data_IF_716523212407
#
_entry.id   IF_716523212407
#
_cell.length_a   1.000
_cell.length_b   1.000
_cell.length_c   1.000
_cell.angle_alpha   90.00
_cell.angle_beta   90.00
_cell.angle_gamma   90.00
#
_symmetry.space_group_name_H-M   'P 1'
#
loop_
_entity.id
_entity.type
_entity.pdbx_description
1 polymer ?
#
# COMPACT_ATOMS: atom_id res chain seq x y z
N UNK A 1 3.78 -6.50 -14.34
CA UNK A 1 3.27 -4.98 -14.28
C UNK A 1 4.57 -4.03 -12.75
N UNK A 2 4.33 -4.94 -11.46
CA UNK A 2 5.24 -4.23 -10.33
C UNK A 2 6.57 -4.28 -10.92
N UNK A 3 7.09 -5.34 -11.32
CA UNK A 3 8.40 -5.31 -11.29
C UNK A 3 9.07 -4.52 -12.67
N UNK A 4 8.32 -3.86 -13.41
CA UNK A 4 8.61 -3.01 -15.00
C UNK A 4 8.65 -1.76 -14.15
N UNK A 5 7.47 -1.53 -13.35
CA UNK A 5 7.15 -0.40 -13.08
C UNK A 5 8.66 0.32 -12.08
N UNK A 6 8.83 -1.15 -11.19
CA UNK A 6 9.97 -0.68 -10.80
C UNK A 6 11.72 -0.55 -10.88
N UNK A 7 11.67 -1.35 -12.01
CA UNK A 7 12.96 -1.30 -12.92
C UNK A 7 13.18 0.14 -13.83
N UNK A 8 11.82 0.33 -13.59
CA UNK A 8 12.06 1.42 -14.96
C UNK A 8 12.69 2.80 -14.33
N UNK A 9 12.39 2.86 -12.52
CA UNK A 9 12.51 3.82 -11.77
C UNK A 9 14.34 3.55 -11.30
N UNK A 10 14.95 2.18 -11.39
CA UNK A 10 16.64 1.22 -11.17
C UNK A 10 15.80 1.41 -9.37
N UNK A 11 14.66 1.21 -8.64
CA UNK A 11 14.52 0.95 -7.44
C UNK A 11 14.92 -0.26 -7.00
N UNK A 12 15.50 -0.65 -5.49
CA UNK A 12 15.71 -2.07 -5.26
C UNK A 12 15.45 -2.45 -3.68
N UNK A 13 14.90 -1.34 -3.23
CA UNK A 13 14.55 -1.56 -1.85
C UNK A 13 12.78 -1.28 -1.27
N UNK A 14 12.29 -2.39 -0.95
CA UNK A 14 10.75 -2.61 -0.59
C UNK A 14 10.45 -2.12 0.67
N UNK A 15 9.22 -1.98 0.76
CA UNK A 15 8.61 -2.33 2.45
C UNK A 15 7.24 -2.38 2.48
N UNK A 16 6.48 -3.42 3.01
CA UNK A 16 5.71 -3.66 2.60
C UNK A 16 4.54 -4.03 4.73
N UNK A 17 3.54 -3.94 4.05
CA UNK A 17 2.53 -4.30 5.71
C UNK A 17 2.46 -5.77 5.39
N UNK A 18 2.31 -6.24 6.89
CA UNK A 18 2.13 -8.09 7.15
C UNK A 18 0.90 -8.52 6.52
N UNK A 19 0.39 -7.51 6.04
CA UNK A 19 -1.02 -8.11 5.22
C UNK A 19 -0.88 -8.06 3.77
N UNK A 20 -0.11 -7.67 3.03
CA UNK A 20 0.21 -7.69 1.50
C UNK A 20 -0.57 -8.97 0.98
N UNK A 21 -0.06 -9.62 1.74
CA UNK A 21 -0.59 -11.36 1.40
C UNK A 21 -0.43 -11.57 -0.46
N UNK A 22 0.59 -11.16 -1.00
CA UNK A 22 1.11 -11.48 -2.08
C UNK A 22 2.42 -12.55 -2.02
N UNK A 23 2.71 -13.28 -3.79
CA UNK A 23 3.98 -14.04 -3.13
C UNK A 23 5.44 -12.63 -3.42
N UNK A 24 6.11 -12.85 -1.93
CA UNK A 24 7.28 -12.07 -2.21
C UNK A 24 8.31 -11.98 -3.11
N UNK A 25 8.56 -13.76 -3.45
CA UNK A 25 9.24 -14.13 -4.65
C UNK A 25 9.40 -13.60 -5.62
N UNK A 26 8.26 -13.45 -6.13
CA UNK A 26 7.91 -12.66 -7.88
C UNK A 26 8.34 -11.53 -7.40
N UNK A 27 8.60 -10.49 -6.17
CA UNK A 27 8.67 -9.07 -6.61
C UNK A 27 10.34 -8.81 -6.31
N UNK A 28 10.80 -8.70 -7.30
CA UNK A 28 12.38 -8.41 -7.72
C UNK A 28 12.86 -6.97 -6.98
N UNK A 29 13.26 -7.09 -5.46
CA UNK A 29 13.85 -5.84 -4.83
C UNK A 29 14.82 -6.87 -4.36
N UNK A 30 15.97 -6.36 -4.05
CA UNK A 30 17.17 -6.70 -3.58
C UNK A 30 17.34 -6.57 -2.04
N UNK A 31 16.38 -5.72 -1.00
CA UNK A 31 16.28 -5.47 -0.02
C UNK A 31 14.47 -5.36 0.29
N UNK A 32 14.26 -6.41 1.33
CA UNK A 32 12.55 -6.47 1.34
C UNK A 32 12.22 -6.29 3.08
N UNK A 33 11.61 -5.45 3.59
CA UNK A 33 11.25 -5.10 4.65
C UNK A 33 10.02 -5.21 4.96
N UNK A 34 9.62 -6.09 5.88
CA UNK A 34 8.44 -6.39 6.60
C UNK A 34 7.84 -4.61 7.42
N UNK A 35 7.43 -4.27 7.95
CA UNK A 35 6.39 -3.72 8.68
C UNK A 35 5.47 -4.31 9.74
N UNK A 36 6.67 -5.12 10.77
CA UNK A 36 5.89 -6.19 11.69
C UNK A 36 6.46 -5.79 12.76
N UNK A 37 6.73 -4.37 12.99
CA UNK A 37 7.66 -3.91 14.60
C UNK A 37 7.20 -2.08 14.36
N UNK A 38 7.38 -1.44 16.00
CA UNK A 38 7.41 -0.13 16.17
C UNK A 38 7.86 0.79 15.55
N UNK A 39 7.55 1.29 14.56
CA UNK A 39 7.96 2.73 13.82
C UNK A 39 9.55 2.89 14.41
N UNK A 40 9.96 3.41 15.63
CA UNK A 40 10.91 3.30 16.20
C UNK A 40 12.26 2.27 15.65
N UNK A 41 11.92 1.41 15.84
CA UNK A 41 13.22 0.31 15.10
C UNK A 41 13.10 0.43 13.83
N UNK A 42 12.25 0.47 13.14
CA UNK A 42 11.94 0.53 11.65
C UNK A 42 12.53 1.73 10.70
N UNK A 43 12.46 2.99 11.68
CA UNK A 43 12.59 4.47 11.16
C UNK A 43 13.38 4.56 10.17
N UNK A 44 14.45 4.02 10.32
CA UNK A 44 15.64 4.41 9.49
C UNK A 44 15.19 3.24 8.25
N UNK A 45 14.96 2.20 7.82
CA UNK A 45 14.11 1.17 7.18
C UNK A 45 13.04 2.03 6.22
N UNK A 46 11.92 2.44 6.86
CA UNK A 46 10.60 2.73 6.16
C UNK A 46 11.15 4.46 5.39
N UNK A 47 12.36 5.33 5.81
CA UNK A 47 12.64 6.37 5.51
C UNK A 47 13.74 5.94 3.81
N UNK A 48 14.81 5.26 4.16
CA UNK A 48 15.49 4.82 2.81
C UNK A 48 14.97 3.95 2.05
N UNK A 49 13.91 3.18 2.04
CA UNK A 49 13.31 2.32 0.78
C UNK A 49 12.50 3.30 -0.27
N UNK A 50 12.79 2.53 -1.41
CA UNK A 50 12.37 3.29 -2.71
C UNK A 50 11.01 3.09 -2.42
N UNK A 51 10.31 2.11 -2.74
CA UNK A 51 9.17 1.54 -2.91
C UNK A 51 8.44 0.90 -1.91
N UNK A 52 6.84 1.29 -1.97
CA UNK A 52 5.89 0.33 -1.20
C UNK A 52 5.18 -0.20 -1.75
N UNK A 53 3.96 -1.58 -1.71
CA UNK A 53 3.15 -1.77 -2.12
C UNK A 53 1.90 -1.88 -0.80
N UNK A 54 0.80 -1.39 -1.23
CA UNK A 54 -0.58 -1.20 -0.31
C UNK A 54 -1.58 -1.86 -0.69
N UNK A 55 -2.67 -2.20 -0.32
CA UNK A 55 -4.04 -2.35 -0.83
C UNK A 55 -4.76 -1.03 -0.43
N UNK A 56 -5.36 -0.12 -1.51
CA UNK A 56 -6.93 0.58 -1.40
C UNK A 56 -7.93 -0.40 -1.21
N UNK A 57 -8.89 -0.33 -0.36
CA UNK A 57 -9.78 -0.37 0.27
C UNK A 57 -11.14 -0.27 -0.91
N UNK A 58 -11.26 0.77 -1.46
CA UNK A 58 -11.99 1.50 -2.54
C UNK A 58 -11.30 2.30 -3.53
N UNK A 59 -11.80 2.32 -4.92
CA UNK A 59 -11.54 3.40 -5.86
C UNK A 59 -12.66 4.21 -6.52
N UNK A 60 -12.74 5.38 -6.44
CA UNK A 60 -13.93 6.29 -6.61
C UNK A 60 -13.58 6.52 -7.88
N UNK A 61 -14.25 6.28 -9.12
CA UNK A 61 -13.75 6.30 -10.56
C UNK A 61 -14.60 8.09 -10.88
N UNK A 62 -15.43 8.44 -10.00
CA UNK A 62 -15.86 9.83 -10.64
C UNK A 62 -14.40 10.96 -10.23
N UNK A 63 -14.02 10.59 -9.51
CA UNK A 63 -12.86 11.69 -9.19
C UNK A 63 -11.12 10.99 -9.14
N UNK A 64 -11.23 10.06 -9.51
CA UNK A 64 -9.72 9.41 -9.41
C UNK A 64 -8.95 9.40 -8.16
N UNK A 65 -10.26 8.74 -7.07
CA UNK A 65 -9.68 8.85 -5.66
C UNK A 65 -9.22 7.17 -5.23
N UNK A 66 -8.39 6.95 -4.42
CA UNK A 66 -8.10 5.78 -4.10
C UNK A 66 -8.05 5.96 -2.45
N UNK A 67 -9.30 5.06 -1.42
CA UNK A 67 -9.28 5.15 -0.34
C UNK A 67 -8.60 4.11 0.40
N UNK A 68 -7.61 4.36 0.89
CA UNK A 68 -6.76 3.55 2.22
C UNK A 68 -6.89 3.50 3.24
N UNK A 69 -7.54 2.65 3.89
CA UNK A 69 -7.86 2.51 5.66
C UNK A 69 -6.36 2.41 5.90
N UNK A 70 -5.95 2.99 7.23
CA UNK A 70 -5.11 2.84 7.73
C UNK A 70 -5.53 1.83 9.12
N UNK A 71 -4.37 0.43 8.84
CA UNK A 71 -4.48 -0.70 9.62
C UNK A 71 -3.49 -1.08 10.85
N UNK A 72 -3.13 -1.64 11.74
CA UNK A 72 -1.55 -1.94 12.33
C UNK A 72 -1.33 -2.80 11.17
N UNK A 73 -1.59 -3.36 10.07
CA UNK A 73 -0.94 -4.08 9.12
C UNK A 73 -0.30 -3.10 8.15
N UNK A 74 -1.57 -2.38 8.17
CA UNK A 74 -0.67 -1.41 6.96
C UNK A 74 -0.81 -0.19 7.25
N UNK A 75 0.08 0.31 8.51
CA UNK A 75 0.41 1.71 8.36
C UNK A 75 0.76 2.94 7.15
N UNK A 76 -0.05 4.27 8.00
CA UNK A 76 -0.38 5.63 6.69
C UNK A 76 1.41 5.86 6.11
N UNK A 77 2.93 5.28 6.95
CA UNK A 77 3.81 5.48 6.83
C UNK A 77 4.48 5.05 5.38
N UNK A 78 3.43 3.27 5.01
CA UNK A 78 3.76 2.70 3.82
C UNK A 78 3.90 3.42 2.69
N UNK A 79 2.54 4.35 2.84
CA UNK A 79 2.09 5.22 1.39
C UNK A 79 2.91 6.61 1.59
N UNK A 80 3.57 6.85 2.52
CA UNK A 80 3.81 8.17 2.59
C UNK A 80 5.42 8.49 2.47
N UNK A 81 6.12 7.49 3.27
CA UNK A 81 7.85 7.33 3.47
C UNK A 81 8.38 7.08 2.05
N UNK A 82 8.00 5.85 1.40
CA UNK A 82 8.56 5.55 0.08
C UNK A 82 8.46 6.72 -1.03
N UNK A 83 9.84 6.46 -2.18
CA UNK A 83 9.69 7.33 -3.08
C UNK A 83 8.19 7.39 -3.95
N UNK A 84 8.12 5.80 -4.32
CA UNK A 84 6.82 5.08 -4.90
C UNK A 84 6.33 4.47 -4.27
N UNK A 85 4.78 4.78 -4.44
CA UNK A 85 3.40 3.88 -3.74
C UNK A 85 3.01 3.06 -4.66
N UNK A 86 3.20 1.77 -4.76
CA UNK A 86 2.30 1.15 -6.00
C UNK A 86 0.85 0.88 -4.94
N UNK A 87 -0.41 1.07 -5.35
CA UNK A 87 -1.51 0.98 -4.89
C UNK A 87 -2.31 -0.23 -5.38
N UNK A 88 -2.74 -1.55 -4.71
CA UNK A 88 -3.53 -2.44 -5.65
C UNK A 88 -4.83 -2.40 -5.09
N UNK A 89 -5.71 -2.08 -6.15
CA UNK A 89 -6.81 -2.19 -5.99
C UNK A 89 -7.69 -3.41 -6.89
N UNK A 90 -8.99 -4.09 -6.20
CA UNK A 90 -9.69 -4.73 -6.49
C UNK A 90 -10.53 -4.22 -7.36
N UNK A 91 -10.73 -4.98 -8.63
CA UNK A 91 -11.92 -4.42 -9.52
C UNK A 91 -13.04 -4.41 -9.02
N UNK A 92 -13.79 -5.43 -8.48
CA UNK A 92 -14.35 -5.10 -7.77
C UNK A 92 -15.19 -3.87 -6.96
N UNK A 93 -13.71 -3.41 -6.17
CA UNK A 93 -14.21 -2.41 -5.51
C UNK A 93 -13.98 -1.07 -5.79
N UNK A 94 -14.34 -1.15 -7.55
CA UNK A 94 -14.45 0.72 -7.41
C UNK A 94 -15.91 0.53 -7.53
N UNK A 95 -15.83 2.06 -7.09
CA UNK A 95 -17.17 2.85 -6.43
C UNK A 95 -17.40 3.85 -7.65
N UNK A 96 -19.39 4.28 -7.83
CA UNK A 96 -18.86 5.86 -8.75
C UNK A 96 -19.00 6.59 -8.10
N UNK A 97 -19.19 6.44 -6.14
CA UNK A 97 -19.20 7.85 -5.74
C UNK A 97 -18.41 7.94 -4.60
N UNK A 98 -17.62 8.96 -4.33
CA UNK A 98 -17.18 8.97 -3.05
C UNK A 98 -17.79 8.36 -1.32
N UNK A 99 -19.39 9.33 -1.55
CA UNK A 99 -20.32 8.56 -0.74
C UNK A 99 -20.62 6.85 -0.25
N UNK A 100 -20.24 6.45 -1.55
CA UNK A 100 -20.58 4.73 -1.71
C UNK A 100 -19.20 4.53 -0.84
N UNK A 101 -17.92 4.96 -1.39
CA UNK A 101 -16.52 4.18 -0.89
C UNK A 101 -16.42 4.65 0.55
N UNK A 102 -17.06 5.71 1.15
CA UNK A 102 -16.70 6.09 2.46
C UNK A 102 -18.16 5.01 3.60
N UNK A 103 -19.31 4.73 2.78
CA UNK A 103 -20.71 4.46 3.83
C UNK A 103 -19.56 2.47 3.27
N UNK A 104 -19.38 1.97 2.38
CA UNK A 104 -18.46 0.68 2.88
C UNK A 104 -17.72 0.50 3.69
N UNK A 105 -16.47 1.57 3.90
CA UNK A 105 -15.85 1.60 5.05
C UNK A 105 -16.72 2.19 6.41
N UNK A 106 -17.37 2.31 6.72
CA UNK A 106 -18.16 3.05 7.78
C UNK A 106 -18.61 1.47 8.31
N UNK A 107 -18.98 0.52 7.48
CA UNK A 107 -20.18 -0.67 7.55
C UNK A 107 -18.76 -1.57 8.44
N UNK A 108 -17.53 -1.74 7.58
CA UNK A 108 -16.61 -2.02 8.09
C UNK A 108 -15.95 -1.95 9.24
N UNK A 109 -16.16 -0.96 10.20
CA UNK A 109 -15.77 -0.21 11.39
C UNK A 109 -16.94 0.44 12.08
N UNK A 110 -17.95 -0.38 12.13
CA UNK A 110 -18.98 -0.21 12.69
C UNK A 110 -18.73 -0.98 14.59
N UNK A 111 -18.71 -0.51 15.35
CA UNK A 111 -18.70 -0.88 16.73
C UNK A 111 -19.45 -0.74 17.27
#
# INVERSE_FOLDING_TARGET
>A
KINEIVAKYGFKSMIYGADLNLDLEQIKAEKKICFDKEIENLRSEVFHSDFSIIHARAGVSSHGVALIPSSKTQPRMLSLAPKLCIVLLKKENVVKSLSEALNLVKKENEI
#
